data_IF_982855208561
#
_entry.id   IF_982855208561
#
_cell.length_a   1.000
_cell.length_b   1.000
_cell.length_c   1.000
_cell.angle_alpha   90.00
_cell.angle_beta   90.00
_cell.angle_gamma   90.00
#
_symmetry.space_group_name_H-M   'P 1'
#
loop_
_entity.id
_entity.type
_entity.pdbx_description
1 polymer ?
#
# COMPACT_ATOMS: atom_id res chain seq x y z
N UNK A 1 -15.75 -37.20 55.42
CA UNK A 1 -15.22 -36.53 56.64
C UNK A 1 -13.76 -36.78 56.32
N UNK A 2 -12.77 -35.76 56.18
CA UNK A 2 -12.53 -34.82 55.69
C UNK A 2 -10.95 -34.95 55.72
N UNK A 3 -10.70 -34.37 54.33
CA UNK A 3 -9.32 -33.41 54.62
C UNK A 3 -7.78 -33.62 53.62
N UNK A 4 -7.32 -32.79 52.80
CA UNK A 4 -6.40 -32.10 53.24
C UNK A 4 -6.01 -31.96 51.56
N UNK A 5 -6.42 -30.01 51.57
CA UNK A 5 -5.26 -29.45 50.57
C UNK A 5 -3.78 -29.61 50.74
N UNK A 6 -2.89 -29.19 50.05
CA UNK A 6 -1.91 -28.67 50.63
C UNK A 6 -1.32 -27.40 49.87
N UNK A 7 -0.92 -26.56 50.37
CA UNK A 7 0.25 -25.47 49.88
C UNK A 7 1.05 -25.52 49.88
N UNK A 8 1.17 -24.95 48.55
CA UNK A 8 2.26 -25.27 47.33
C UNK A 8 3.09 -23.52 47.77
N UNK A 9 4.04 -23.38 48.16
CA UNK A 9 5.04 -22.68 48.35
C UNK A 9 5.20 -21.52 46.41
N UNK A 10 5.28 -20.32 46.50
CA UNK A 10 6.01 -19.57 45.48
C UNK A 10 7.39 -19.76 45.63
N UNK A 11 8.03 -20.12 44.77
CA UNK A 11 9.61 -20.02 44.70
C UNK A 11 9.56 -18.82 43.42
N UNK A 12 11.12 -18.10 44.10
CA UNK A 12 11.40 -16.96 43.26
C UNK A 12 12.04 -17.71 41.79
N UNK A 13 11.74 -17.12 40.70
CA UNK A 13 13.00 -17.45 39.52
C UNK A 13 13.48 -16.45 39.34
N UNK A 14 14.16 -16.92 39.29
CA UNK A 14 15.94 -16.39 39.26
C UNK A 14 15.42 -15.04 37.79
N UNK A 15 16.40 -14.15 37.69
CA UNK A 15 16.44 -13.24 36.66
C UNK A 15 17.63 -14.33 35.95
N UNK A 16 17.06 -14.38 34.63
CA UNK A 16 17.54 -15.15 33.37
C UNK A 16 18.10 -13.97 32.35
N UNK A 17 18.93 -13.61 32.28
CA UNK A 17 20.07 -13.02 30.90
C UNK A 17 18.66 -12.51 29.96
N UNK A 18 18.88 -11.26 29.85
CA UNK A 18 18.24 -11.15 28.31
C UNK A 18 19.46 -11.28 27.10
N UNK A 19 19.22 -11.59 26.35
CA UNK A 19 19.99 -12.31 24.95
C UNK A 19 19.16 -11.01 24.24
N UNK A 20 19.99 -10.07 23.95
CA UNK A 20 19.80 -9.06 22.82
C UNK A 20 19.95 -9.50 21.56
N UNK A 21 18.25 -9.59 21.38
CA UNK A 21 18.06 -10.07 19.69
C UNK A 21 18.19 -9.00 18.74
N UNK A 22 18.91 -7.72 18.51
CA UNK A 22 18.86 -6.77 17.70
C UNK A 22 17.90 -6.93 16.38
N UNK A 23 17.21 -7.38 16.43
CA UNK A 23 15.94 -6.85 15.32
C UNK A 23 15.86 -5.43 15.15
N UNK A 24 15.95 -5.01 14.00
CA UNK A 24 16.16 -3.84 13.62
C UNK A 24 14.86 -3.78 13.48
N UNK A 25 13.99 -3.02 13.76
CA UNK A 25 12.79 -2.45 14.16
C UNK A 25 12.84 -1.14 12.76
N UNK A 26 11.72 -1.58 11.75
CA UNK A 26 11.68 -0.85 10.33
C UNK A 26 11.05 0.06 10.85
N UNK A 27 11.63 1.63 10.66
CA UNK A 27 11.38 3.02 10.74
C UNK A 27 10.27 2.51 9.84
N UNK A 28 9.36 4.11 10.28
CA UNK A 28 8.34 4.44 9.34
C UNK A 28 8.82 5.53 8.01
N UNK A 29 10.23 5.43 7.71
CA UNK A 29 10.99 6.03 6.56
C UNK A 29 11.02 4.56 5.96
N UNK A 30 11.20 3.26 6.42
CA UNK A 30 11.37 2.16 5.31
C UNK A 30 10.04 1.74 4.58
N UNK A 31 8.87 2.41 4.80
CA UNK A 31 7.54 2.18 4.19
C UNK A 31 7.72 3.03 2.59
N UNK A 32 8.69 4.02 2.51
CA UNK A 32 9.07 4.62 1.32
C UNK A 32 7.88 5.58 1.48
N UNK A 33 7.57 6.56 2.45
CA UNK A 33 6.91 7.37 2.34
C UNK A 33 7.86 9.08 3.30
N UNK A 34 7.84 9.62 2.37
CA UNK A 34 8.35 11.23 3.12
C UNK A 34 7.28 11.75 3.88
N UNK A 35 7.92 12.21 5.00
CA UNK A 35 6.60 13.08 5.52
C UNK A 35 6.23 14.61 4.92
N UNK A 36 5.91 14.58 3.71
CA UNK A 36 5.32 15.73 3.40
C UNK A 36 3.56 16.29 3.09
N UNK A 37 3.64 16.42 4.43
CA UNK A 37 1.88 16.68 4.64
C UNK A 37 1.70 18.24 5.68
N UNK A 38 1.67 19.56 4.86
CA UNK A 38 1.11 20.14 5.45
C UNK A 38 0.05 21.18 4.52
N UNK A 39 -1.34 21.27 4.82
CA UNK A 39 -2.12 22.44 4.48
C UNK A 39 -2.78 21.80 3.23
N UNK A 40 -3.98 21.17 3.21
CA UNK A 40 -5.12 21.59 2.83
C UNK A 40 -5.90 23.18 2.51
N UNK A 41 -5.10 23.79 1.08
CA UNK A 41 -6.09 25.25 0.68
C UNK A 41 -6.72 24.85 -0.87
N UNK A 42 -8.19 25.00 -0.63
CA UNK A 42 -8.14 24.95 -2.01
C UNK A 42 -7.60 25.95 -2.88
N UNK A 43 -6.86 24.72 -4.23
CA UNK A 43 -5.58 25.82 -4.68
C UNK A 43 -6.35 26.17 -6.48
N UNK A 44 -6.58 27.81 -5.54
CA UNK A 44 -6.85 28.55 -6.97
C UNK A 44 -5.91 28.51 -8.15
N UNK A 45 -5.94 28.62 -9.53
CA UNK A 45 -5.38 28.87 -9.92
C UNK A 45 -4.72 30.39 -9.78
N UNK A 46 -2.89 30.64 -9.90
CA UNK A 46 -2.33 31.42 -9.08
C UNK A 46 -1.87 31.70 -10.42
N UNK A 47 -1.95 33.41 -10.95
CA UNK A 47 -1.10 34.05 -12.14
C UNK A 47 -0.21 34.96 -11.13
N UNK A 48 0.84 34.21 -11.72
CA UNK A 48 2.10 35.24 -11.31
C UNK A 48 3.20 35.79 -12.75
N UNK A 49 2.94 37.00 -12.52
CA UNK A 49 3.49 38.04 -13.21
C UNK A 49 5.34 38.20 -13.22
N UNK A 50 5.99 37.98 -13.73
CA UNK A 50 7.26 38.92 -13.41
C UNK A 50 7.92 39.44 -14.57
N UNK A 51 9.05 40.16 -14.62
CA UNK A 51 9.84 40.87 -15.55
C UNK A 51 10.89 39.83 -16.13
N UNK A 52 11.71 39.63 -16.96
CA UNK A 52 13.18 39.00 -17.49
C UNK A 52 14.12 39.73 -17.13
N UNK A 53 14.67 39.78 -16.21
CA UNK A 53 16.04 40.67 -15.81
C UNK A 53 17.30 40.73 -16.78
N UNK A 54 18.18 41.53 -16.64
CA UNK A 54 19.64 41.45 -17.16
C UNK A 54 20.24 40.46 -16.91
N UNK A 55 20.10 39.55 -15.96
CA UNK A 55 20.98 38.42 -15.47
C UNK A 55 20.10 37.22 -16.65
N UNK A 56 19.23 37.24 -17.02
CA UNK A 56 18.51 36.23 -17.60
C UNK A 56 18.47 36.33 -19.28
N UNK A 57 19.12 37.73 -19.56
CA UNK A 57 18.71 38.31 -21.01
C UNK A 57 19.66 36.73 -22.03
N UNK A 58 18.83 36.57 -23.06
CA UNK A 58 19.59 35.80 -23.92
C UNK A 58 19.27 34.27 -23.55
N UNK A 59 18.87 34.18 -21.96
CA UNK A 59 19.12 32.54 -21.57
C UNK A 59 17.76 32.00 -22.17
N UNK A 60 17.26 30.53 -22.37
CA UNK A 60 16.24 29.70 -22.74
C UNK A 60 15.18 29.71 -21.51
N UNK A 61 14.35 30.07 -21.79
CA UNK A 61 13.01 30.40 -21.41
C UNK A 61 12.80 29.10 -20.11
N UNK A 62 13.06 27.86 -20.01
CA UNK A 62 12.75 26.44 -19.32
C UNK A 62 13.93 27.58 -18.07
N UNK A 63 15.27 27.72 -18.58
CA UNK A 63 16.09 27.92 -17.71
C UNK A 63 15.99 29.45 -16.78
N UNK A 64 15.29 30.34 -17.25
CA UNK A 64 14.92 31.90 -17.07
C UNK A 64 13.73 31.69 -16.42
N UNK A 65 12.97 30.57 -16.09
CA UNK A 65 11.82 30.16 -15.32
C UNK A 65 12.32 30.22 -13.74
N UNK A 66 13.17 28.93 -13.67
CA UNK A 66 13.87 28.54 -12.64
C UNK A 66 14.30 29.58 -12.39
N UNK A 67 15.08 30.36 -12.50
CA UNK A 67 15.63 31.57 -11.46
C UNK A 67 14.54 33.04 -11.36
N UNK A 68 13.41 32.84 -12.04
CA UNK A 68 12.32 33.96 -11.91
C UNK A 68 11.28 33.17 -10.89
N UNK A 69 11.01 31.97 -10.86
CA UNK A 69 10.19 31.65 -9.52
C UNK A 69 10.97 30.55 -9.23
N UNK A 70 11.45 30.90 -8.11
CA UNK A 70 13.18 29.68 -7.60
C UNK A 70 11.87 28.94 -6.75
N UNK A 71 10.82 29.18 -6.15
CA UNK A 71 10.16 28.18 -5.34
C UNK A 71 9.31 26.91 -6.11
N UNK A 72 9.32 26.58 -6.96
CA UNK A 72 9.21 25.60 -8.20
C UNK A 72 10.23 24.63 -8.77
N UNK A 73 10.05 23.77 -8.74
CA UNK A 73 10.90 22.54 -9.74
C UNK A 73 10.86 22.82 -11.34
N UNK A 74 12.22 22.76 -12.08
CA UNK A 74 12.11 22.70 -13.22
C UNK A 74 10.92 21.71 -13.80
N UNK A 75 11.34 20.67 -13.48
CA UNK A 75 10.30 19.76 -14.03
C UNK A 75 8.31 20.26 -14.04
N UNK A 76 8.24 20.72 -13.15
CA UNK A 76 7.09 21.44 -12.60
C UNK A 76 6.79 22.62 -13.59
N UNK A 77 7.97 23.48 -14.05
CA UNK A 77 8.16 24.58 -14.91
C UNK A 77 7.80 24.10 -16.29
N UNK A 78 8.36 23.20 -16.77
CA UNK A 78 8.48 22.36 -17.85
C UNK A 78 7.19 21.98 -18.14
N UNK A 79 6.49 21.02 -17.61
CA UNK A 79 5.03 20.89 -17.39
C UNK A 79 4.04 22.28 -17.91
N UNK A 80 4.17 22.68 -17.23
CA UNK A 80 3.57 24.32 -17.25
C UNK A 80 3.54 24.40 -18.54
N UNK A 81 4.92 25.19 -19.06
CA UNK A 81 4.89 25.19 -20.34
C UNK A 81 4.43 24.35 -21.51
N UNK A 82 5.12 23.21 -21.17
CA UNK A 82 4.16 22.33 -22.54
C UNK A 82 2.73 22.17 -22.54
N UNK A 83 2.19 22.36 -21.63
CA UNK A 83 0.48 22.87 -21.30
C UNK A 83 0.22 24.25 -21.60
N UNK A 84 1.15 25.39 -21.71
CA UNK A 84 1.10 26.32 -22.64
C UNK A 84 0.48 27.71 -21.83
N UNK A 85 0.73 27.01 -20.52
CA UNK A 85 0.18 28.10 -19.22
C UNK A 85 1.05 28.98 -18.54
N UNK A 86 2.39 28.84 -19.65
CA UNK A 86 3.27 30.08 -19.37
C UNK A 86 2.89 31.11 -20.87
N UNK A 87 3.21 32.64 -20.66
CA UNK A 87 3.07 33.47 -21.21
C UNK A 87 4.27 34.34 -21.65
N UNK A 88 4.71 34.51 -22.97
CA UNK A 88 6.03 35.59 -22.88
C UNK A 88 5.41 36.87 -24.00
N UNK A 89 5.78 37.53 -23.66
CA UNK A 89 5.12 38.76 -24.13
C UNK A 89 3.95 38.52 -24.48
N UNK A 90 2.96 38.09 -23.72
CA UNK A 90 1.05 38.01 -23.92
C UNK A 90 1.15 37.25 -24.52
N UNK A 91 2.26 35.79 -25.14
CA UNK A 91 1.26 35.21 -25.98
C UNK A 91 1.85 33.54 -25.73
N UNK A 92 1.32 32.91 -25.66
CA UNK A 92 1.38 30.99 -24.83
C UNK A 92 3.15 30.57 -25.61
N UNK A 93 3.98 30.34 -24.61
CA UNK A 93 5.33 30.19 -25.36
C UNK A 93 5.01 28.32 -24.82
N UNK A 94 5.09 27.49 -25.79
CA UNK A 94 4.80 25.97 -25.40
C UNK A 94 6.61 25.39 -25.68
N UNK A 95 7.86 26.11 -26.53
CA UNK A 95 8.77 25.74 -26.84
C UNK A 95 9.85 26.41 -25.80
N UNK A 96 10.12 25.42 -24.96
CA UNK A 96 11.32 25.20 -23.85
C UNK A 96 11.96 26.38 -23.94
N UNK A 97 12.69 25.86 -25.44
CA UNK A 97 14.12 26.72 -25.83
C UNK A 97 13.88 28.31 -26.95
N UNK A 98 12.51 28.72 -25.94
CA UNK A 98 12.86 30.58 -27.03
C UNK A 98 13.95 30.93 -26.06
N UNK A 99 14.44 32.23 -26.27
CA UNK A 99 15.05 32.74 -25.75
C UNK A 99 14.40 34.04 -25.40
N UNK A 100 14.98 34.29 -23.95
CA UNK A 100 13.86 35.83 -23.69
C UNK A 100 15.20 36.89 -23.56
N UNK A 101 14.57 38.09 -23.56
CA UNK A 101 15.32 39.34 -23.59
C UNK A 101 14.68 40.04 -22.22
N UNK A 102 15.70 40.62 -21.75
CA UNK A 102 15.49 41.53 -20.48
C UNK A 102 14.42 42.75 -20.95
N UNK A 103 13.64 42.82 -20.09
CA UNK A 103 12.26 43.68 -20.34
C UNK A 103 11.12 42.89 -20.69
N UNK A 104 11.41 41.34 -20.96
CA UNK A 104 10.49 40.78 -21.92
C UNK A 104 9.06 40.61 -20.27
N UNK A 105 8.15 40.61 -20.30
CA UNK A 105 7.01 39.89 -19.27
C UNK A 105 6.26 38.80 -19.52
N UNK A 106 6.78 37.76 -18.51
CA UNK A 106 6.27 36.24 -18.46
C UNK A 106 5.36 36.61 -17.47
N UNK A 107 4.12 35.68 -17.81
CA UNK A 107 3.00 35.31 -17.10
C UNK A 107 3.33 33.78 -17.09
N UNK A 108 2.64 32.98 -15.61
CA UNK A 108 2.95 31.79 -15.56
C UNK A 108 1.49 31.95 -14.81
N UNK A 109 0.54 30.37 -15.29
CA UNK A 109 -0.47 30.13 -14.70
C UNK A 109 -0.21 29.39 -13.86
N UNK A 110 -0.27 29.31 -12.65
CA UNK A 110 0.12 27.99 -11.55
C UNK A 110 -1.11 27.53 -11.29
N UNK A 111 -1.28 26.06 -11.57
CA UNK A 111 -2.52 25.30 -11.85
C UNK A 111 -1.55 24.19 -10.72
N UNK A 112 -2.61 23.42 -10.15
CA UNK A 112 -2.49 22.15 -9.05
C UNK A 112 -1.87 21.50 -9.88
N UNK A 113 -0.66 20.19 -9.69
CA UNK A 113 -0.59 19.16 -10.51
C UNK A 113 -1.95 18.17 -10.04
N UNK A 114 -1.90 17.02 -10.96
CA UNK A 114 -2.46 15.78 -10.14
C UNK A 114 -1.67 15.40 -9.22
N UNK A 115 -0.42 15.34 -8.79
CA UNK A 115 0.32 15.09 -7.82
C UNK A 115 -0.12 15.84 -6.44
N UNK A 116 -0.13 16.86 -6.15
CA UNK A 116 -0.66 18.06 -5.42
C UNK A 116 -2.01 17.91 -5.14
N UNK A 117 -2.79 17.70 -6.08
CA UNK A 117 -3.98 17.48 -5.41
C UNK A 117 -4.16 15.50 -5.03
N UNK A 118 -3.78 14.72 -5.30
CA UNK A 118 -3.68 13.40 -4.77
C UNK A 118 -4.16 13.00 -3.24
N UNK A 119 -4.04 14.52 -2.02
CA UNK A 119 -4.60 14.13 -1.09
C UNK A 119 -5.96 15.15 -0.60
N UNK A 120 -6.98 15.12 -1.89
CA UNK A 120 -7.91 15.53 -2.02
C UNK A 120 -8.79 14.64 -1.03
N UNK A 121 -10.41 15.29 -0.27
CA UNK A 121 -11.25 14.43 0.16
C UNK A 121 -11.89 13.83 -1.02
N UNK A 122 -12.07 12.74 -1.20
CA UNK A 122 -13.45 12.28 -2.63
C UNK A 122 -14.33 11.59 -1.62
N UNK A 123 -15.37 11.78 -2.26
CA UNK A 123 -16.89 10.90 -1.85
C UNK A 123 -16.47 9.58 -2.08
N UNK A 124 -15.99 8.30 -1.59
CA UNK A 124 -16.34 7.22 -2.36
C UNK A 124 -16.87 6.01 -1.00
N UNK A 125 -17.46 5.94 -1.59
CA UNK A 125 -17.95 4.46 -0.38
C UNK A 125 -17.26 2.91 -0.08
N UNK A 126 -17.27 3.26 1.10
CA UNK A 126 -16.79 2.76 2.15
C UNK A 126 -17.10 1.56 2.69
N UNK A 127 -17.29 0.18 2.55
CA UNK A 127 -17.81 -0.84 3.10
C UNK A 127 -16.91 -1.08 4.37
N UNK A 128 -17.49 -0.65 5.57
CA UNK A 128 -17.20 -0.56 7.16
C UNK A 128 -17.54 -1.68 8.09
N UNK A 129 -16.76 -2.48 8.19
CA UNK A 129 -17.39 -3.68 9.11
C UNK A 129 -17.11 -3.39 10.80
N UNK A 130 -16.48 -2.69 11.30
CA UNK A 130 -16.00 -2.28 12.65
C UNK A 130 -15.79 -0.65 12.34
N UNK A 131 -16.58 0.32 13.82
CA UNK A 131 -15.95 1.40 13.95
C UNK A 131 -15.85 1.64 14.98
N UNK A 132 -15.18 2.35 15.84
CA UNK A 132 -15.31 2.90 17.31
C UNK A 132 -14.75 4.30 17.28
N UNK A 133 -13.93 4.55 18.64
CA UNK A 133 -13.55 6.14 18.97
C UNK A 133 -11.84 5.65 18.46
N UNK A 134 -11.22 4.75 18.21
CA UNK A 134 -9.76 4.77 17.91
C UNK A 134 -9.44 3.99 16.51
N UNK A 135 -10.13 3.05 16.27
CA UNK A 135 -9.93 2.83 14.83
C UNK A 135 -11.03 2.12 13.84
N UNK A 136 -10.88 1.91 12.86
CA UNK A 136 -11.75 1.39 12.01
C UNK A 136 -11.40 0.41 11.21
N UNK A 137 -12.44 -0.62 10.68
CA UNK A 137 -11.89 -1.72 9.80
C UNK A 137 -12.75 -1.60 8.59
N UNK A 138 -12.33 -1.95 7.71
CA UNK A 138 -13.14 -1.99 6.27
C UNK A 138 -12.87 -2.99 5.76
N UNK A 139 -13.88 -3.29 5.07
CA UNK A 139 -13.83 -4.32 3.84
C UNK A 139 -13.39 -3.87 2.06
N UNK A 140 -12.19 -3.72 1.85
CA UNK A 140 -11.65 -3.55 0.96
C UNK A 140 -11.93 -3.44 0.02
N UNK A 141 -13.18 -3.19 -1.58
CA UNK A 141 -13.09 -4.20 -2.66
C UNK A 141 -11.86 -4.27 -3.54
N UNK A 142 -12.04 -5.13 -4.74
CA UNK A 142 -10.83 -5.45 -5.72
C UNK A 142 -11.16 -4.01 -6.68
N UNK A 143 -9.89 -3.96 -7.09
CA UNK A 143 -9.27 -2.36 -8.01
C UNK A 143 -9.77 -1.21 -7.37
N UNK A 144 -10.11 -0.83 -5.83
CA UNK A 144 -9.58 0.33 -5.01
C UNK A 144 -7.99 0.21 -4.55
N UNK A 145 -7.58 1.51 -5.30
CA UNK A 145 -6.04 1.58 -5.04
C UNK A 145 -5.69 2.58 -3.47
N UNK A 146 -4.83 1.96 -2.63
CA UNK A 146 -5.27 1.97 -1.10
C UNK A 146 -4.33 3.87 -1.06
N UNK A 147 -3.44 4.51 -1.79
CA UNK A 147 -2.65 5.48 -2.03
C UNK A 147 -2.44 6.08 -3.22
N UNK A 148 -2.60 7.39 -3.22
CA UNK A 148 -2.33 8.14 -4.37
C UNK A 148 -0.79 7.64 -4.69
N UNK A 149 -0.68 7.63 -6.22
CA UNK A 149 0.52 7.10 -7.06
C UNK A 149 0.64 7.63 -8.53
N UNK A 150 2.06 7.16 -9.15
CA UNK A 150 2.07 7.64 -10.76
C UNK A 150 0.90 6.51 -11.85
N UNK A 151 0.25 7.21 -12.04
CA UNK A 151 -0.97 7.15 -12.73
C UNK A 151 -2.42 6.32 -12.35
N UNK A 152 -2.50 6.72 -10.72
CA UNK A 152 -3.39 6.72 -9.78
C UNK A 152 -3.17 8.00 -8.45
N UNK A 153 -3.61 9.28 -9.20
CA UNK A 153 -3.61 10.74 -8.07
C UNK A 153 -5.00 10.62 -7.67
N UNK A 154 -6.11 10.21 -7.54
CA UNK A 154 -7.26 10.09 -6.88
C UNK A 154 -8.24 9.11 -7.02
N UNK A 155 -9.51 8.69 -6.27
CA UNK A 155 -10.25 8.18 -6.33
C UNK A 155 -9.49 7.28 -5.29
N UNK A 156 -8.76 7.18 -4.33
CA UNK A 156 -7.85 5.94 -3.43
C UNK A 156 -8.73 6.10 -2.22
N UNK A 157 -8.19 4.67 -1.44
CA UNK A 157 -8.84 4.90 -0.21
C UNK A 157 -8.27 5.90 0.68
N UNK A 158 -7.69 6.80 0.68
CA UNK A 158 -6.75 7.69 1.02
C UNK A 158 -7.88 8.70 0.72
N UNK A 159 -7.90 9.13 -0.40
CA UNK A 159 -9.11 10.11 -0.78
C UNK A 159 -10.81 9.94 -0.26
N UNK A 160 -10.96 8.71 0.27
CA UNK A 160 -12.03 8.60 0.81
C UNK A 160 -12.03 8.74 2.08
N UNK A 161 -10.61 8.09 2.98
CA UNK A 161 -11.02 8.32 4.28
C UNK A 161 -11.24 9.56 4.59
N UNK A 162 -10.53 10.34 3.86
CA UNK A 162 -10.18 12.13 4.26
C UNK A 162 -11.75 12.56 3.52
N UNK A 163 -12.69 12.32 3.07
CA UNK A 163 -13.79 12.64 3.25
C UNK A 163 -14.75 12.04 3.75
N UNK A 164 -14.34 11.12 4.84
CA UNK A 164 -15.50 10.52 5.13
C UNK A 164 -15.31 11.15 6.67
N UNK A 165 -13.76 11.72 7.24
CA UNK A 165 -13.53 11.98 8.21
C UNK A 165 -12.53 12.85 9.00
N UNK A 166 -13.48 14.69 8.96
CA UNK A 166 -12.08 15.18 8.77
C UNK A 166 -11.20 15.48 9.69
N UNK A 167 -10.99 14.72 10.83
CA UNK A 167 -10.03 14.50 12.17
C UNK A 167 -9.15 13.34 11.10
N UNK A 168 -9.19 13.13 9.62
CA UNK A 168 -8.00 11.85 8.83
C UNK A 168 -7.29 12.58 8.48
N UNK A 169 -7.36 13.95 8.10
CA UNK A 169 -6.43 14.77 7.80
C UNK A 169 -5.31 15.05 8.71
N UNK A 170 -5.03 14.92 10.07
CA UNK A 170 -4.33 15.04 11.09
C UNK A 170 -3.60 14.01 11.42
N UNK A 171 -4.31 12.65 10.67
CA UNK A 171 -3.34 11.28 10.93
C UNK A 171 -2.60 10.92 9.49
N UNK A 172 -1.14 10.83 9.93
CA UNK A 172 -0.36 10.46 8.41
C UNK A 172 -1.35 9.60 7.75
N UNK A 173 -1.12 9.61 6.64
CA UNK A 173 -1.73 8.65 5.93
C UNK A 173 -3.45 8.43 5.88
N UNK A 174 -4.02 9.44 6.35
CA UNK A 174 -5.39 9.18 6.98
C UNK A 174 -5.48 7.75 8.42
N UNK A 175 -4.19 7.64 8.74
CA UNK A 175 -4.19 6.59 9.48
C UNK A 175 -4.01 5.00 8.97
N UNK A 176 -3.92 4.95 7.69
CA UNK A 176 -4.01 3.95 7.07
C UNK A 176 -2.02 3.20 7.79
N UNK A 177 -2.49 2.23 8.22
CA UNK A 177 -0.96 1.24 8.65
C UNK A 177 -0.52 -0.04 8.09
N UNK A 178 -0.86 -0.03 6.81
CA UNK A 178 -0.38 -1.50 6.05
C UNK A 178 -1.35 -0.78 4.66
N UNK A 179 -0.39 -1.30 3.68
CA UNK A 179 -0.77 -1.20 1.86
C UNK A 179 -1.10 -3.10 1.44
N UNK A 180 -1.49 -3.03 0.55
CA UNK A 180 -2.42 -3.89 -0.17
C UNK A 180 -2.91 -4.03 -1.81
N UNK A 181 -2.36 -4.92 -2.58
CA UNK A 181 -2.60 -4.34 -3.87
C UNK A 181 -4.14 -4.15 -4.29
N UNK A 182 -3.98 -3.13 -5.38
CA UNK A 182 -5.27 -2.84 -6.03
C UNK A 182 -6.11 -3.61 -6.23
N UNK A 183 -6.02 -4.43 -6.34
CA UNK A 183 -6.88 -5.67 -6.64
C UNK A 183 -7.01 -6.84 -5.95
N UNK A 184 -6.69 -6.82 -4.74
CA UNK A 184 -6.54 -7.77 -3.96
C UNK A 184 -8.29 -7.40 -2.98
N UNK A 185 -9.00 -7.90 -2.24
CA UNK A 185 -9.93 -8.05 -1.77
C UNK A 185 -9.75 -8.04 -0.45
N UNK A 186 -10.22 -7.08 0.56
CA UNK A 186 -9.25 -7.46 1.86
C UNK A 186 -9.68 -6.33 3.03
N UNK A 187 -9.96 -7.39 4.23
CA UNK A 187 -9.75 -6.42 5.34
C UNK A 187 -8.93 -5.88 5.86
N UNK A 188 -8.95 -4.75 6.35
CA UNK A 188 -8.22 -3.38 6.74
C UNK A 188 -8.44 -2.93 7.97
N UNK A 189 -7.22 -2.50 8.87
CA UNK A 189 -7.58 -1.60 9.74
C UNK A 189 -6.96 -0.13 9.44
N UNK A 190 -7.68 0.81 9.74
CA UNK A 190 -7.36 2.43 9.83
C UNK A 190 -7.25 2.49 10.91
N UNK A 191 -6.38 3.44 11.48
CA UNK A 191 -6.14 4.39 12.91
C UNK A 191 -7.58 5.52 12.59
N UNK A 192 -7.90 6.11 13.63
CA UNK A 192 -8.32 7.50 13.88
C UNK A 192 -7.66 8.53 14.29
N UNK A 193 -6.45 7.98 15.11
CA UNK A 193 -6.05 9.02 15.96
C UNK A 193 -4.31 8.95 15.67
N UNK A 194 -3.12 9.19 15.97
CA UNK A 194 -2.03 9.17 15.74
C UNK A 194 -1.53 8.30 17.02
N UNK A 195 -1.84 8.21 17.82
CA UNK A 195 -1.57 6.97 19.20
C UNK A 195 -2.18 5.90 18.83
N UNK A 196 -3.05 5.68 18.32
CA UNK A 196 -3.72 4.43 17.87
C UNK A 196 -2.84 3.90 16.52
N UNK A 197 -2.58 5.20 15.32
CA UNK A 197 -1.62 4.68 14.40
C UNK A 197 -0.18 4.20 14.57
N UNK A 198 0.36 4.26 15.53
CA UNK A 198 1.85 4.47 15.92
C UNK A 198 1.79 2.71 16.93
N UNK A 199 0.44 2.69 17.27
CA UNK A 199 0.05 1.12 18.48
C UNK A 199 -0.01 0.01 17.45
N UNK A 200 -1.05 -0.01 16.18
CA UNK A 200 -0.82 -0.40 15.26
C UNK A 200 0.42 -0.83 14.36
N UNK A 201 1.17 0.35 14.09
CA UNK A 201 2.57 0.20 13.25
C UNK A 201 3.39 -0.60 13.94
N UNK A 202 3.43 -0.72 15.90
CA UNK A 202 4.49 -1.14 16.50
C UNK A 202 3.74 -3.16 16.31
N UNK A 203 2.48 -3.16 16.46
CA UNK A 203 1.70 -4.79 16.54
C UNK A 203 1.84 -4.65 14.96
N UNK A 204 1.98 -4.42 13.93
CA UNK A 204 2.60 -4.77 12.53
C UNK A 204 3.58 -5.46 12.61
N UNK A 205 4.72 -4.44 12.83
CA UNK A 205 5.67 -4.76 12.80
C UNK A 205 6.28 -6.10 13.96
N UNK A 206 5.77 -6.12 15.31
CA UNK A 206 5.89 -7.58 16.03
C UNK A 206 4.89 -8.62 15.50
N UNK A 207 4.28 -8.67 14.47
CA UNK A 207 3.55 -9.34 14.52
C UNK A 207 2.34 -10.25 14.83
N UNK A 208 1.90 -9.41 16.02
CA UNK A 208 0.13 -9.11 16.44
C UNK A 208 -0.69 -8.52 15.77
N UNK A 209 -0.47 -8.32 14.25
CA UNK A 209 -1.77 -8.16 13.72
C UNK A 209 -1.73 -9.61 12.80
N UNK A 210 -2.62 -10.40 12.71
CA UNK A 210 -2.85 -11.63 12.29
C UNK A 210 -3.53 -11.82 10.91
N UNK A 211 -2.90 -11.76 9.83
CA UNK A 211 -3.68 -11.41 8.13
C UNK A 211 -3.77 -12.81 7.10
N UNK A 212 -4.64 -13.43 7.38
CA UNK A 212 -5.08 -14.58 6.58
C UNK A 212 -5.48 -14.32 5.47
N UNK A 213 -5.63 -14.88 4.15
CA UNK A 213 -5.81 -14.91 2.88
C UNK A 213 -5.97 -16.17 2.51
N UNK A 214 -6.88 -15.99 1.42
CA UNK A 214 -7.19 -17.24 0.23
C UNK A 214 -7.22 -16.98 -0.65
N UNK A 215 -6.63 -18.31 -1.40
CA UNK A 215 -5.93 -18.26 -2.81
C UNK A 215 -6.42 -19.23 -3.85
N UNK A 216 -6.20 -18.48 -5.09
CA UNK A 216 -6.88 -19.97 -5.83
C UNK A 216 -5.60 -20.00 -7.47
N UNK A 217 -4.75 -20.83 -6.59
CA UNK A 217 -3.55 -21.23 -7.79
C UNK A 217 -4.07 -21.86 -8.66
N UNK A 218 -3.16 -22.14 -9.74
CA UNK A 218 -2.92 -23.20 -11.05
C UNK A 218 -1.96 -24.05 -10.44
N UNK A 219 -2.23 -24.85 -11.22
CA UNK A 219 -1.52 -26.53 -11.00
C UNK A 219 -2.21 -27.66 -9.70
N UNK A 220 -2.59 -28.93 -9.92
CA UNK A 220 -1.98 -29.81 -8.52
C UNK A 220 -1.09 -29.64 -7.65
N UNK A 221 -1.56 -29.74 -6.46
CA UNK A 221 -1.10 -29.51 -4.70
C UNK A 221 -0.22 -30.75 -4.72
N UNK A 222 1.01 -30.49 -4.84
CA UNK A 222 2.32 -32.32 -5.02
C UNK A 222 3.09 -31.62 -3.15
N UNK A 223 2.83 -32.66 -2.22
CA UNK A 223 3.69 -32.49 -1.06
C UNK A 223 2.49 -32.40 0.65
N UNK A 224 3.23 -31.71 1.26
CA UNK A 224 2.06 -31.87 2.57
C UNK A 224 1.31 -30.68 2.39
N UNK A 225 0.54 -31.25 3.34
CA UNK A 225 -0.95 -30.06 3.31
C UNK A 225 -0.73 -28.53 4.00
N UNK A 226 0.22 -28.62 4.59
CA UNK A 226 0.68 -27.02 5.28
C UNK A 226 2.81 -27.38 5.17
N UNK A 227 3.08 -25.95 4.16
CA UNK A 227 4.29 -25.30 3.35
C UNK A 227 4.66 -24.13 4.14
N UNK A 228 5.92 -23.76 4.56
CA UNK A 228 6.54 -22.52 4.63
C UNK A 228 7.28 -22.25 3.89
N UNK A 229 6.90 -21.04 3.44
CA UNK A 229 7.94 -20.35 2.61
C UNK A 229 8.42 -19.49 2.77
N UNK A 230 10.10 -19.47 3.22
CA UNK A 230 11.39 -18.33 3.62
C UNK A 230 11.94 -18.28 2.16
N UNK A 231 11.51 -17.13 1.74
CA UNK A 231 12.23 -16.77 0.95
C UNK A 231 12.49 -15.14 0.82
N UNK A 232 13.57 -14.45 0.62
CA UNK A 232 13.75 -13.09 0.90
C UNK A 232 12.97 -12.29 -0.63
N UNK A 233 12.29 -10.89 -0.68
CA UNK A 233 11.55 -10.59 -1.87
C UNK A 233 12.59 -9.01 -2.16
N UNK A 234 12.52 -9.27 -3.15
CA UNK A 234 13.28 -7.64 -3.70
C UNK A 234 12.45 -7.35 -4.76
N UNK A 235 13.19 -6.49 -5.95
CA UNK A 235 12.89 -6.07 -6.82
C UNK A 235 13.31 -6.66 -7.97
N UNK A 236 13.07 -7.55 -8.80
CA UNK A 236 13.33 -7.87 -9.65
C UNK A 236 14.08 -7.26 -11.04
N UNK A 237 15.73 -8.28 -10.78
CA UNK A 237 16.77 -7.40 -11.62
C UNK A 237 16.06 -7.47 -12.93
N UNK A 238 15.95 -8.24 -13.46
CA UNK A 238 14.70 -8.22 -14.98
C UNK A 238 13.81 -7.23 -14.94
N UNK A 239 13.21 -7.46 -14.46
CA UNK A 239 11.74 -6.52 -14.80
C UNK A 239 11.47 -5.55 -13.29
N UNK A 240 11.70 -4.55 -13.38
CA UNK A 240 11.58 -3.54 -12.32
C UNK A 240 10.17 -3.17 -11.73
N UNK A 241 9.27 -3.62 -12.72
CA UNK A 241 7.64 -3.34 -12.22
C UNK A 241 6.97 -4.18 -11.34
N UNK A 242 8.10 -5.17 -10.91
CA UNK A 242 7.63 -6.61 -10.72
C UNK A 242 8.53 -7.32 -9.26
N UNK A 243 8.07 -7.58 -8.23
CA UNK A 243 8.90 -8.00 -7.29
C UNK A 243 9.43 -9.69 -7.57
N UNK A 244 10.96 -10.09 -6.54
CA UNK A 244 11.15 -11.77 -7.12
C UNK A 244 11.45 -12.10 -6.02
N UNK A 245 11.91 -13.91 -5.82
CA UNK A 245 12.87 -13.93 -4.61
C UNK A 245 13.90 -13.50 -5.34
N UNK A 246 14.83 -13.04 -4.04
CA UNK A 246 15.99 -12.50 -4.27
C UNK A 246 16.94 -13.84 -3.48
N UNK A 247 18.64 -13.36 -3.62
CA UNK A 247 19.42 -14.02 -2.61
C UNK A 247 19.67 -12.52 -2.37
N UNK A 248 20.21 -12.15 -1.05
CA UNK A 248 20.61 -10.89 -0.22
C UNK A 248 21.54 -10.43 -0.49
N UNK A 249 22.28 -11.71 -0.44
CA UNK A 249 23.82 -11.93 -0.69
C UNK A 249 24.20 -10.74 -2.27
N UNK A 250 23.24 -10.94 -3.59
CA UNK A 250 23.65 -10.48 -4.39
C UNK A 250 22.92 -9.07 -5.04
N UNK A 251 21.60 -9.30 -4.50
CA UNK A 251 20.90 -8.03 -4.76
C UNK A 251 19.84 -7.71 -3.28
N UNK A 252 19.39 -6.55 -3.58
CA UNK A 252 18.46 -5.79 -2.36
C UNK A 252 17.52 -6.69 -2.14
N UNK A 253 16.71 -7.03 -0.85
CA UNK A 253 15.77 -7.54 -1.17
C UNK A 253 15.52 -7.35 1.02
N UNK A 254 13.93 -7.70 1.45
CA UNK A 254 13.65 -8.38 2.57
C UNK A 254 13.68 -9.32 3.10
N UNK A 255 13.70 -10.02 4.14
CA UNK A 255 13.02 -11.32 4.63
C UNK A 255 12.01 -11.42 4.38
N UNK A 256 11.17 -12.19 4.09
CA UNK A 256 9.81 -12.82 3.64
C UNK A 256 9.10 -14.28 4.18
N UNK A 257 8.64 -14.44 5.23
CA UNK A 257 7.57 -15.51 5.12
C UNK A 257 6.07 -15.95 5.52
N UNK A 258 5.81 -16.55 4.28
CA UNK A 258 3.98 -16.99 4.46
C UNK A 258 3.78 -18.52 4.32
N UNK A 259 3.35 -18.39 5.42
CA UNK A 259 2.63 -20.16 5.53
C UNK A 259 1.71 -20.45 4.53
N UNK A 260 1.75 -21.75 3.97
CA UNK A 260 0.51 -21.97 3.22
C UNK A 260 -0.31 -22.99 3.69
N UNK A 261 -1.00 -22.99 3.90
CA UNK A 261 -2.34 -24.54 3.76
C UNK A 261 -2.82 -24.97 2.93
N UNK A 262 -2.78 -26.18 2.29
CA UNK A 262 -3.75 -26.71 1.50
C UNK A 262 -5.25 -26.67 2.20
N UNK A 263 -5.94 -26.57 1.14
CA UNK A 263 -7.92 -26.75 1.11
C UNK A 263 -8.20 -27.84 0.59
N UNK A 264 -7.97 -27.34 -0.27
CA UNK A 264 -8.79 -28.69 -1.57
C UNK A 264 -8.05 -28.33 -2.73
N UNK A 265 -8.23 -29.70 -3.79
CA UNK A 265 -7.45 -29.16 -4.97
C UNK A 265 -7.60 -30.59 -6.35
N UNK A 266 -7.25 -30.21 -7.39
CA UNK A 266 -7.79 -31.39 -8.36
C UNK A 266 -6.59 -30.76 -9.07
N UNK A 267 -6.82 -31.64 -10.75
CA UNK A 267 -6.05 -31.63 -11.63
C UNK A 267 -5.39 -30.19 -12.40
N UNK A 268 -6.66 -29.16 -11.94
CA UNK A 268 -6.80 -27.59 -12.53
C UNK A 268 -5.84 -26.94 -11.52
N UNK A 269 -5.91 -27.27 -10.67
CA UNK A 269 -5.03 -26.20 -9.33
C UNK A 269 -5.82 -26.70 -8.23
N UNK A 270 -5.40 -25.33 -7.15
CA UNK A 270 -5.14 -25.79 -5.43
C UNK A 270 -5.70 -24.63 -5.30
N UNK A 271 -6.86 -24.75 -3.95
CA UNK A 271 -7.07 -24.13 -2.60
C UNK A 271 -6.68 -24.03 -2.00
N UNK A 272 -5.99 -22.61 -1.31
CA UNK A 272 -4.74 -22.72 -0.65
C UNK A 272 -5.39 -21.27 0.42
N UNK A 273 -4.79 -21.79 2.04
CA UNK A 273 -4.73 -20.51 3.13
C UNK A 273 -3.18 -19.83 3.11
N UNK A 274 -3.18 -18.80 3.00
CA UNK A 274 -1.76 -18.07 3.45
C UNK A 274 -1.87 -17.68 4.97
N UNK A 275 -1.10 -17.37 5.49
CA UNK A 275 -0.68 -16.58 6.80
C UNK A 275 0.60 -15.83 6.56
N UNK A 276 0.32 -14.73 6.75
CA UNK A 276 1.55 -13.72 6.67
C UNK A 276 2.21 -13.60 7.82
N UNK A 277 3.44 -13.70 7.72
CA UNK A 277 4.41 -13.43 9.36
C UNK A 277 4.78 -12.04 8.92
N UNK A 278 5.46 -11.87 7.27
CA UNK A 278 5.82 -10.27 6.88
C UNK A 278 4.80 -9.80 5.66
N UNK A 279 4.69 -8.84 5.36
CA UNK A 279 4.24 -7.57 4.76
C UNK A 279 4.93 -7.23 3.53
N UNK A 280 5.82 -7.86 2.70
CA UNK A 280 6.39 -7.52 1.47
C UNK A 280 5.55 -7.23 0.56
N UNK A 281 5.64 -6.49 -0.38
CA UNK A 281 4.73 -5.89 -1.73
C UNK A 281 4.78 -7.32 -2.67
N UNK A 282 3.56 -7.80 -2.88
CA UNK A 282 3.26 -8.70 -3.48
C UNK A 282 3.61 -10.38 -3.21
N UNK A 283 3.71 -10.02 -1.15
CA UNK A 283 4.26 -11.33 -1.48
C UNK A 283 3.63 -12.78 -1.52
N UNK A 284 2.53 -12.96 -1.21
CA UNK A 284 2.29 -14.19 -1.25
C UNK A 284 1.99 -14.58 -3.06
N UNK A 285 1.93 -13.34 -3.58
CA UNK A 285 1.60 -13.70 -5.13
C UNK A 285 3.16 -14.53 -5.85
N UNK A 286 4.43 -13.65 -5.25
CA UNK A 286 6.18 -13.75 -5.41
C UNK A 286 5.90 -15.51 -4.86
N UNK A 287 6.04 -15.56 -3.44
CA UNK A 287 5.92 -16.95 -2.97
C UNK A 287 5.11 -17.82 -3.69
N UNK A 288 3.93 -17.70 -4.32
CA UNK A 288 3.24 -19.33 -4.60
C UNK A 288 3.78 -19.52 -5.97
N UNK A 289 4.13 -17.89 -6.56
CA UNK A 289 4.93 -18.78 -8.10
C UNK A 289 6.25 -18.94 -8.16
N UNK A 290 7.12 -18.71 -6.87
CA UNK A 290 8.30 -19.19 -6.82
C UNK A 290 8.09 -20.74 -6.34
N UNK A 291 7.08 -21.09 -6.00
CA UNK A 291 6.61 -22.33 -5.20
C UNK A 291 6.27 -23.69 -6.61
N UNK A 292 5.82 -22.60 -7.83
CA UNK A 292 5.51 -23.45 -8.87
C UNK A 292 3.69 -23.58 -8.36
N UNK A 293 3.00 -22.64 -8.03
CA UNK A 293 1.47 -22.47 -7.87
C UNK A 293 1.46 -20.73 -8.53
N UNK A 294 1.56 -20.30 -9.06
CA UNK A 294 1.03 -18.49 -9.63
C UNK A 294 -0.18 -18.55 -9.58
N UNK A 295 -0.44 -17.55 -8.90
CA UNK A 295 -2.32 -17.38 -8.41
C UNK A 295 -3.17 -17.24 -9.85
N UNK A 296 -4.47 -17.87 -9.94
CA UNK A 296 -5.14 -18.01 -11.31
C UNK A 296 -4.98 -16.07 -11.52
N UNK A 297 -5.40 -15.67 -12.87
CA UNK A 297 -5.49 -14.12 -13.54
C UNK A 297 -4.10 -13.72 -12.60
N UNK A 298 -3.19 -13.91 -12.27
CA UNK A 298 -1.96 -13.11 -11.80
C UNK A 298 -1.20 -13.12 -13.14
N UNK A 299 -1.29 -12.28 -14.45
CA UNK A 299 -0.63 -12.10 -15.55
C UNK A 299 0.91 -11.81 -14.94
N UNK A 300 1.15 -10.89 -14.05
CA UNK A 300 2.51 -10.43 -13.55
C UNK A 300 3.57 -11.40 -13.24
N UNK A 301 2.68 -12.44 -12.17
CA UNK A 301 3.80 -13.40 -11.74
C UNK A 301 3.67 -15.52 -12.37
N UNK A 302 2.72 -14.95 -13.81
CA UNK A 302 2.58 -15.95 -14.46
C UNK A 302 1.31 -17.05 -14.42
N UNK A 303 -0.12 -16.55 -13.86
CA UNK A 303 -0.96 -17.06 -13.89
C UNK A 303 -1.80 -16.41 -15.25
N UNK A 304 -1.98 -17.70 -15.76
CA UNK A 304 -2.88 -17.77 -16.65
C UNK A 304 -4.34 -17.40 -16.30
N UNK A 305 -5.26 -16.11 -16.85
CA UNK A 305 -6.82 -16.01 -16.98
C UNK A 305 -7.70 -17.49 -16.99
N UNK A 306 -8.27 -17.88 -15.93
CA UNK A 306 -9.11 -19.17 -15.46
C UNK A 306 -10.25 -19.00 -15.24
N UNK A 307 -11.51 -19.54 -15.21
CA UNK A 307 -12.46 -19.95 -14.49
C UNK A 307 -13.22 -18.47 -13.83
N UNK A 308 -13.45 -17.72 -15.15
CA UNK A 308 -13.93 -16.60 -14.69
C UNK A 308 -13.32 -14.98 -14.17
N UNK A 309 -11.84 -15.56 -13.72
CA UNK A 309 -11.22 -14.44 -13.01
C UNK A 309 -10.28 -13.47 -13.77
N UNK A 310 -10.61 -12.55 -13.46
CA UNK A 310 -9.87 -11.18 -14.03
C UNK A 310 -8.64 -10.38 -13.23
N UNK A 311 -8.64 -10.81 -12.32
CA UNK A 311 -8.05 -10.47 -11.30
C UNK A 311 -7.21 -11.24 -10.72
N UNK A 312 -5.73 -11.32 -10.23
CA UNK A 312 -5.53 -12.23 -9.21
C UNK A 312 -6.55 -12.47 -8.26
N UNK A 313 -6.64 -13.72 -8.40
CA UNK A 313 -7.10 -14.46 -7.19
C UNK A 313 -7.10 -14.74 -5.83
N UNK A 314 -6.87 -13.53 -5.36
CA UNK A 314 -6.28 -13.50 -4.03
C UNK A 314 -7.51 -12.68 -3.11
N UNK A 315 -7.58 -13.27 -1.51
CA UNK A 315 -8.68 -12.37 -1.26
C UNK A 315 -8.33 -12.29 0.44
N UNK A 316 -7.97 -11.50 1.12
CA UNK A 316 -7.89 -11.53 2.84
C UNK A 316 -9.19 -11.41 3.50
N UNK A 317 -9.05 -12.63 3.95
CA UNK A 317 -10.68 -13.31 4.72
C UNK A 317 -10.66 -12.93 6.64
N UNK A 318 -9.65 -12.59 6.67
CA UNK A 318 -9.43 -12.65 8.57
C UNK A 318 -8.16 -12.09 8.91
N UNK A 319 -8.86 -11.29 9.42
CA UNK A 319 -8.08 -10.28 10.59
C UNK A 319 -8.04 -10.22 11.72
N UNK A 320 -6.78 -10.62 12.56
CA UNK A 320 -7.32 -10.91 14.29
C UNK A 320 -6.06 -9.63 14.55
N UNK A 321 -6.20 -8.97 15.65
CA UNK A 321 -5.39 -8.21 16.90
C UNK A 321 -6.29 -8.09 17.79
N UNK A 322 -5.10 -7.43 19.03
CA UNK A 322 -5.49 -6.85 19.86
C UNK A 322 -5.84 -5.58 19.95
N UNK A 323 -6.86 -4.65 20.34
CA UNK A 323 -7.27 -3.48 20.12
C UNK A 323 -6.47 -2.95 21.41
N UNK A 324 -5.68 -1.70 20.47
CA UNK A 324 -4.48 -1.10 20.70
C UNK A 324 -4.55 -0.44 22.22
N UNK A 325 -5.69 0.19 22.17
CA UNK A 325 -5.84 0.99 23.50
C UNK A 325 -6.55 -0.08 24.80
N UNK A 326 -7.56 -0.87 24.17
CA UNK A 326 -8.87 -1.57 24.98
C UNK A 326 -8.05 -3.20 25.56
N UNK A 327 -6.99 -3.43 24.65
CA UNK A 327 -6.33 -4.99 25.12
C UNK A 327 -7.61 -5.63 24.42
N UNK A 328 -8.59 -5.64 24.72
CA UNK A 328 -9.85 -6.93 24.17
C UNK A 328 -9.34 -7.32 22.39
N UNK A 329 -9.18 -8.84 22.44
CA UNK A 329 -8.85 -9.53 21.13
C UNK A 329 -10.21 -9.09 20.05
N UNK A 330 -10.05 -8.56 18.94
CA UNK A 330 -10.90 -8.44 17.83
C UNK A 330 -10.02 -9.42 16.74
N UNK A 331 -11.60 -10.12 15.68
CA UNK A 331 -11.50 -10.73 14.79
C UNK A 331 -12.47 -10.54 14.13
N UNK A 332 -12.18 -10.28 12.77
CA UNK A 332 -12.95 -9.97 11.68
C UNK A 332 -12.84 -10.67 10.51
N UNK A 333 -13.96 -11.35 10.00
CA UNK A 333 -13.88 -12.02 8.64
C UNK A 333 -15.04 -11.39 7.69
N UNK A 334 -14.32 -11.59 6.45
CA UNK A 334 -14.78 -11.05 4.95
C UNK A 334 -15.55 -12.28 4.59
N UNK A 335 -16.94 -12.31 3.95
CA UNK A 335 -17.06 -13.25 3.14
C UNK A 335 -16.25 -13.35 1.99
N UNK A 336 -16.39 -14.44 1.13
CA UNK A 336 -15.40 -14.60 0.11
C UNK A 336 -16.40 -13.70 -1.16
N UNK A 337 -15.67 -12.59 -2.02
CA UNK A 337 -16.14 -12.01 -2.90
C UNK A 337 -16.68 -13.12 -4.13
N UNK A 338 -18.04 -12.67 -5.00
CA UNK A 338 -18.57 -13.30 -6.25
C UNK A 338 -17.58 -13.66 -6.97
N UNK A 339 -16.94 -13.23 -7.41
CA UNK A 339 -15.95 -13.67 -8.36
C UNK A 339 -15.08 -14.98 -8.21
N UNK A 340 -14.42 -14.69 -7.03
CA UNK A 340 -14.03 -16.03 -6.33
C UNK A 340 -14.63 -17.28 -5.57
N UNK A 341 -16.04 -16.90 -5.31
CA UNK A 341 -16.61 -18.22 -5.25
C UNK A 341 -17.09 -19.16 -6.66
N UNK A 342 -17.51 -17.49 -7.67
CA UNK A 342 -17.35 -18.20 -8.80
C UNK A 342 -16.50 -19.37 -8.91
N UNK A 343 -15.35 -18.72 -9.35
CA UNK A 343 -13.96 -19.40 -9.98
C UNK A 343 -14.14 -21.00 -9.27
N UNK A 344 -14.25 -21.31 -8.18
CA UNK A 344 -13.95 -22.62 -6.85
C UNK A 344 -15.25 -23.37 -7.73
N UNK A 345 -16.07 -22.64 -7.96
CA UNK A 345 -17.46 -23.50 -8.19
C UNK A 345 -17.24 -23.89 -10.16
N UNK A 346 -16.52 -23.06 -10.62
CA UNK A 346 -16.47 -23.92 -12.04
C UNK A 346 -15.36 -24.91 -11.83
N UNK A 347 -14.21 -25.15 -11.17
CA UNK A 347 -13.14 -25.93 -10.39
C UNK A 347 -13.59 -26.79 -10.07
N UNK A 348 -15.21 -27.04 -9.51
CA UNK A 348 -15.35 -28.27 -8.69
C UNK A 348 -14.84 -28.35 -7.43
N UNK A 349 -14.41 -27.05 -6.91
CA UNK A 349 -13.74 -27.24 -5.91
C UNK A 349 -14.97 -26.32 -4.97
N UNK A 350 -15.12 -27.16 -3.29
CA UNK A 350 -16.16 -26.69 -2.84
C UNK A 350 -15.18 -25.85 -1.55
N UNK A 351 -16.00 -24.61 -1.07
CA UNK A 351 -15.45 -23.49 -0.14
C UNK A 351 -16.41 -23.98 1.20
N UNK A 352 -15.65 -24.24 2.15
CA UNK A 352 -16.00 -24.90 3.47
C UNK A 352 -15.37 -23.51 4.06
N UNK A 353 -15.52 -22.62 4.55
CA UNK A 353 -15.05 -21.58 5.69
C UNK A 353 -14.29 -22.15 6.50
N UNK A 354 -12.79 -22.22 6.84
CA UNK A 354 -12.18 -22.10 7.76
C UNK A 354 -12.79 -21.20 9.25
#
# INVERSE_FOLDING_TARGET
MPDAAPTGRLDEITAGRAVSAAGSAETPDELGLSDEFTGLAEAESELRQVVVGVAQHGARLDRALVELVPEFSRSYLQQLLSQGLVSLNGRPATKAAVRVKAGDPVSVEMRPTLQSQAFRPESLPIDVVYEDEHLLVINKPAGLVVHPAPGNWGGTLLNGLLARDEKAQWVPRAGIVHRLDKDTSVLMVVAKDRATMDALVCMIAERAVHRQYLALAHRPWTGPHSRTVQAPIGRDPRNRLRMAVVNLDSHPGKTARTDVRWLAGNDLGCWVECTLHTGRTHQIRVHMASIGHPLVADSLYGGAYAAGMERQALHAYRLCFAHPVSGRALEFRAPLPDDLAQALSQWGLGYNPP
#
